data_IF_987941968723
#
_entry.id   IF_987941968723
#
_cell.length_a   1.000
_cell.length_b   1.000
_cell.length_c   1.000
_cell.angle_alpha   90.00
_cell.angle_beta   90.00
_cell.angle_gamma   90.00
#
_symmetry.space_group_name_H-M   'P 1'
#
loop_
_entity.id
_entity.type
_entity.pdbx_description
1 polymer ?
#
# COMPACT_ATOMS: atom_id res chain seq x y z
N UNK A 1 13.55 -3.38 -15.54
CA UNK A 1 12.29 -3.34 -15.59
C UNK A 1 12.14 -4.34 -16.82
N UNK A 2 11.71 -5.33 -17.16
CA UNK A 2 11.58 -6.12 -18.45
C UNK A 2 10.11 -6.83 -18.99
N UNK A 3 9.19 -6.92 -17.62
CA UNK A 3 7.50 -7.92 -17.68
C UNK A 3 6.89 -6.59 -16.98
N UNK A 4 5.51 -6.62 -17.10
CA UNK A 4 4.60 -5.54 -16.32
C UNK A 4 4.55 -6.97 -15.08
N UNK A 5 4.79 -6.19 -13.94
CA UNK A 5 4.41 -6.29 -12.31
C UNK A 5 2.55 -7.08 -11.74
N UNK A 6 2.04 -6.67 -12.42
CA UNK A 6 0.57 -7.25 -12.55
C UNK A 6 0.64 -8.85 -13.45
N UNK A 7 0.27 -8.37 -14.76
CA UNK A 7 -0.07 -9.33 -15.97
C UNK A 7 1.35 -10.33 -16.78
N UNK A 8 2.02 -9.78 -16.23
CA UNK A 8 3.47 -10.39 -16.19
C UNK A 8 3.71 -9.86 -17.91
N UNK A 9 3.01 -9.40 -18.56
CA UNK A 9 3.51 -9.41 -20.27
C UNK A 9 4.90 -8.27 -20.57
N UNK A 10 5.24 -8.60 -21.66
CA UNK A 10 6.81 -7.92 -21.92
C UNK A 10 6.42 -6.40 -22.78
N UNK A 11 5.06 -6.22 -22.71
CA UNK A 11 4.39 -5.01 -23.85
C UNK A 11 4.19 -3.81 -23.13
N UNK A 12 5.71 -3.49 -22.78
CA UNK A 12 5.51 -2.43 -22.59
C UNK A 12 5.88 -1.29 -22.89
N UNK A 13 5.57 -0.15 -22.82
CA UNK A 13 5.81 1.34 -23.67
C UNK A 13 6.45 2.39 -22.91
N UNK A 14 7.49 3.17 -23.00
CA UNK A 14 7.85 4.11 -22.11
C UNK A 14 7.39 4.74 -22.77
N UNK A 15 6.33 5.77 -22.03
CA UNK A 15 5.45 7.44 -22.43
C UNK A 15 6.11 8.10 -21.94
N UNK A 16 6.85 8.28 -20.76
CA UNK A 16 7.53 9.20 -20.36
C UNK A 16 9.11 9.06 -19.43
N UNK A 17 10.19 9.43 -20.41
CA UNK A 17 11.35 9.26 -19.79
C UNK A 17 11.84 10.46 -18.97
N UNK A 18 11.84 10.09 -17.59
CA UNK A 18 11.96 11.50 -16.80
C UNK A 18 13.62 11.63 -16.36
N UNK A 19 14.20 9.89 -16.68
CA UNK A 19 15.55 10.23 -16.32
C UNK A 19 15.86 9.90 -14.88
N UNK A 20 16.78 10.51 -14.40
CA UNK A 20 16.95 10.44 -13.27
C UNK A 20 16.98 11.31 -11.85
N UNK A 21 16.31 11.09 -11.17
CA UNK A 21 15.81 12.08 -9.72
C UNK A 21 16.12 11.31 -8.14
N UNK A 22 16.54 12.44 -7.68
CA UNK A 22 16.56 11.71 -6.00
C UNK A 22 15.14 10.96 -5.61
N UNK A 23 15.44 10.74 -4.45
CA UNK A 23 14.04 10.28 -3.71
C UNK A 23 13.20 11.20 -3.21
N UNK A 24 11.90 11.80 -3.64
CA UNK A 24 11.26 12.51 -3.04
C UNK A 24 11.30 12.83 -1.70
N UNK A 25 10.95 11.99 -0.72
CA UNK A 25 11.24 12.17 0.50
C UNK A 25 12.11 12.07 1.28
N UNK A 26 13.31 11.77 0.45
CA UNK A 26 14.65 11.84 0.87
C UNK A 26 15.61 13.44 1.32
N UNK A 27 14.86 14.24 2.42
CA UNK A 27 15.61 15.73 2.56
C UNK A 27 16.73 15.50 3.47
N UNK A 28 17.93 16.31 2.41
CA UNK A 28 19.14 16.63 3.42
C UNK A 28 19.35 17.20 4.53
N UNK A 29 19.78 16.74 5.54
CA UNK A 29 20.38 17.20 6.67
C UNK A 29 21.42 18.24 6.02
N UNK A 30 21.60 20.32 7.19
CA UNK A 30 22.21 20.84 6.61
C UNK A 30 23.87 20.19 6.47
N UNK A 31 24.69 18.86 7.23
CA UNK A 31 25.60 18.86 6.83
C UNK A 31 25.93 17.86 5.52
N UNK A 32 25.04 17.38 5.07
CA UNK A 32 24.56 16.55 3.86
C UNK A 32 24.92 17.39 2.56
N UNK A 33 24.78 18.47 3.13
CA UNK A 33 24.68 19.65 1.68
C UNK A 33 25.91 19.20 0.48
N UNK A 34 27.32 18.96 1.19
CA UNK A 34 28.54 18.91 0.63
C UNK A 34 28.57 17.59 -0.16
N UNK A 35 27.49 17.12 0.46
CA UNK A 35 27.92 15.13 -0.03
C UNK A 35 26.89 15.25 -1.20
N UNK A 36 27.23 13.82 -2.31
CA UNK A 36 26.59 13.62 -3.33
C UNK A 36 24.95 13.29 -2.92
N UNK A 37 24.22 13.35 -3.88
CA UNK A 37 22.77 12.94 -3.76
C UNK A 37 22.52 11.98 -4.53
N UNK A 38 22.30 10.39 -3.86
CA UNK A 38 21.84 9.69 -4.65
C UNK A 38 20.59 9.79 -5.41
N UNK A 39 20.79 9.57 -7.11
CA UNK A 39 19.62 9.60 -7.91
C UNK A 39 19.67 8.32 -8.50
N UNK A 40 17.98 8.08 -8.96
CA UNK A 40 17.37 6.70 -9.30
C UNK A 40 16.73 7.27 -10.66
N UNK A 41 16.36 6.13 -11.48
CA UNK A 41 16.01 6.43 -12.84
C UNK A 41 14.52 6.74 -12.35
N UNK A 42 13.76 6.82 -13.34
CA UNK A 42 12.58 7.38 -13.05
C UNK A 42 11.59 7.27 -14.52
N UNK A 43 11.94 6.31 -15.28
CA UNK A 43 11.42 6.34 -16.10
C UNK A 43 9.88 5.69 -16.09
N UNK A 44 9.08 6.15 -16.75
CA UNK A 44 7.56 5.59 -16.63
C UNK A 44 6.93 4.97 -17.25
N UNK A 45 6.71 3.90 -17.65
CA UNK A 45 6.33 3.21 -18.25
C UNK A 45 4.68 2.62 -18.60
N UNK A 46 4.11 2.36 -19.32
CA UNK A 46 3.15 1.85 -19.77
C UNK A 46 2.78 -0.02 -19.89
N UNK A 47 2.21 -0.97 -19.34
CA UNK A 47 1.74 -1.35 -19.96
C UNK A 47 0.55 -2.10 -20.90
N UNK A 48 0.28 -2.01 -22.21
CA UNK A 48 -0.04 -2.48 -23.24
C UNK A 48 -1.43 -3.60 -23.07
N UNK A 49 -1.23 -4.20 -21.93
CA UNK A 49 -2.39 -5.41 -22.12
C UNK A 49 -3.16 -4.80 -20.87
N UNK A 50 -2.73 -4.70 -19.76
CA UNK A 50 -3.51 -4.63 -18.47
C UNK A 50 -3.38 -3.02 -18.20
N UNK A 51 -3.16 -2.27 -18.65
CA UNK A 51 -3.01 -0.56 -18.27
C UNK A 51 -2.25 -0.34 -17.42
N UNK A 52 -1.70 -1.05 -16.53
CA UNK A 52 -0.32 -1.00 -15.58
C UNK A 52 0.34 0.74 -15.81
N UNK A 53 0.44 1.70 -15.63
CA UNK A 53 1.88 2.50 -14.99
C UNK A 53 2.36 2.22 -14.15
N UNK A 54 3.70 1.92 -14.41
CA UNK A 54 4.90 1.97 -13.80
C UNK A 54 6.47 2.20 -13.51
N UNK A 55 6.89 2.31 -12.40
CA UNK A 55 8.53 2.55 -12.82
C UNK A 55 9.59 1.64 -12.29
N UNK A 56 10.43 1.62 -12.41
CA UNK A 56 11.25 0.37 -11.71
C UNK A 56 11.49 0.83 -10.32
N UNK A 57 11.10 -0.24 -9.81
CA UNK A 57 11.73 -0.30 -8.40
C UNK A 57 12.97 -0.25 -7.88
N UNK A 58 13.71 0.60 -7.03
CA UNK A 58 14.73 1.08 -7.12
C UNK A 58 15.04 1.67 -5.58
N UNK A 59 13.89 1.91 -5.21
CA UNK A 59 13.88 2.25 -3.56
C UNK A 59 14.83 1.18 -2.31
N UNK A 60 15.84 1.31 -1.91
CA UNK A 60 16.54 0.91 -1.11
C UNK A 60 15.48 0.36 0.21
N UNK A 61 15.41 -0.93 0.67
CA UNK A 61 15.18 -1.79 1.43
C UNK A 61 14.47 -1.25 2.62
N UNK A 62 15.54 -0.66 3.00
CA UNK A 62 15.54 0.14 4.56
C UNK A 62 14.52 1.40 4.67
N UNK A 63 14.02 1.74 3.51
CA UNK A 63 13.49 3.31 3.04
C UNK A 63 12.74 3.19 3.92
N UNK A 64 11.74 2.19 3.75
CA UNK A 64 10.20 2.61 4.64
C UNK A 64 10.53 2.54 6.18
N UNK A 65 11.51 1.93 6.74
CA UNK A 65 11.99 1.81 8.05
C UNK A 65 11.75 3.01 9.01
N UNK A 66 12.08 4.62 8.56
CA UNK A 66 11.93 5.37 9.08
C UNK A 66 10.81 6.65 7.86
N UNK A 67 10.09 7.06 8.47
CA UNK A 67 9.37 7.35 7.22
C UNK A 67 8.28 8.77 7.75
N UNK A 68 8.09 9.76 7.15
CA UNK A 68 8.21 11.05 7.09
C UNK A 68 6.51 11.56 7.37
N UNK A 69 6.03 10.86 6.58
CA UNK A 69 4.43 11.13 6.09
C UNK A 69 3.40 10.71 6.91
N UNK A 70 2.67 11.40 7.55
CA UNK A 70 1.67 11.12 8.83
C UNK A 70 0.41 11.65 8.33
N UNK A 71 -0.32 10.71 8.21
CA UNK A 71 -1.62 11.08 7.55
C UNK A 71 -2.61 11.72 8.37
N UNK A 72 -2.70 11.29 9.92
CA UNK A 72 -3.24 12.66 10.76
C UNK A 72 -3.09 13.86 11.09
N UNK A 73 -2.04 14.39 10.30
CA UNK A 73 -2.00 15.23 10.10
C UNK A 73 -2.17 16.49 9.13
N UNK A 74 -3.16 15.66 8.16
CA UNK A 74 -4.35 16.55 7.50
C UNK A 74 -5.68 16.33 8.03
N UNK A 75 -6.70 17.57 7.79
CA UNK A 75 -7.76 17.17 8.43
C UNK A 75 -8.77 16.50 7.82
N UNK A 76 -8.74 16.64 6.26
CA UNK A 76 -9.20 16.13 5.31
C UNK A 76 -9.57 14.37 5.77
N UNK A 77 -7.96 13.67 5.99
CA UNK A 77 -7.52 12.52 6.08
C UNK A 77 -8.16 11.79 6.97
N UNK A 78 -9.18 12.71 8.64
CA UNK A 78 -9.74 12.32 9.35
C UNK A 78 -11.22 11.87 9.03
N UNK A 79 -11.77 12.85 8.26
CA UNK A 79 -12.98 13.23 7.60
C UNK A 79 -13.10 11.58 6.79
N UNK A 80 -12.27 11.25 5.89
CA UNK A 80 -12.11 10.12 4.75
C UNK A 80 -11.93 8.70 5.78
N UNK A 81 -11.39 8.58 6.69
CA UNK A 81 -10.87 7.33 7.10
C UNK A 81 -12.07 7.15 7.81
N UNK A 82 -12.67 8.46 8.99
CA UNK A 82 -13.60 7.70 9.26
C UNK A 82 -14.58 7.02 8.59
N UNK A 83 -15.25 7.73 7.19
CA UNK A 83 -16.20 7.33 6.36
C UNK A 83 -16.02 5.64 6.05
N UNK A 84 -14.54 5.59 5.82
CA UNK A 84 -14.03 4.27 5.57
C UNK A 84 -14.23 3.36 6.22
N UNK A 85 -14.24 3.49 8.12
CA UNK A 85 -14.02 2.76 8.69
C UNK A 85 -15.84 2.40 8.71
N UNK A 86 -16.18 3.40 8.81
CA UNK A 86 -18.15 3.08 8.76
C UNK A 86 -18.76 1.79 7.86
N UNK A 87 -17.92 2.65 6.07
CA UNK A 87 -18.36 1.25 5.47
C UNK A 87 -18.10 0.18 5.40
N UNK A 88 -17.05 0.17 5.79
CA UNK A 88 -16.05 -1.23 6.33
C UNK A 88 -17.27 -2.04 7.91
N UNK A 89 -17.30 -1.15 8.53
CA UNK A 89 -18.51 -1.59 9.53
C UNK A 89 -19.49 -2.17 9.00
N UNK A 90 -20.63 -1.30 8.47
CA UNK A 90 -21.50 -1.51 7.76
C UNK A 90 -21.51 -2.92 6.44
N UNK A 91 -20.38 -3.03 5.90
CA UNK A 91 -20.58 -4.17 4.77
C UNK A 91 -19.93 -5.32 5.31
N UNK A 92 -18.87 -5.21 5.88
CA UNK A 92 -18.40 -6.39 6.10
C UNK A 92 -17.84 -6.88 7.51
N UNK A 93 -18.16 -6.33 8.39
CA UNK A 93 -18.17 -6.73 9.91
C UNK A 93 -19.02 -6.65 10.79
N UNK A 94 -19.76 -7.94 10.12
CA UNK A 94 -20.98 -8.31 11.11
C UNK A 94 -20.61 -8.96 12.82
N UNK A 95 -19.48 -8.91 13.11
CA UNK A 95 -19.19 -9.34 14.73
C UNK A 95 -17.90 -8.74 14.99
N UNK A 96 -18.46 -8.28 16.46
CA UNK A 96 -17.00 -7.74 17.17
C UNK A 96 -15.66 -8.33 16.86
N UNK A 97 -15.81 -9.41 17.08
CA UNK A 97 -14.47 -10.55 16.75
C UNK A 97 -13.71 -11.11 16.02
N UNK A 98 -14.32 -9.96 14.58
CA UNK A 98 -13.95 -9.88 13.08
C UNK A 98 -12.75 -9.19 13.11
N UNK A 99 -11.75 -9.61 12.92
CA UNK A 99 -10.40 -9.16 12.60
C UNK A 99 -10.41 -8.05 11.26
N UNK A 100 -9.81 -6.79 11.74
CA UNK A 100 -9.55 -6.37 10.35
C UNK A 100 -7.86 -5.90 10.46
N UNK A 101 -7.01 -6.19 9.77
CA UNK A 101 -5.92 -6.12 9.32
C UNK A 101 -5.20 -5.19 8.49
N UNK A 102 -4.90 -3.91 8.71
CA UNK A 102 -4.42 -3.30 7.87
C UNK A 102 -2.49 -2.62 7.56
N UNK A 103 -2.48 -3.08 6.33
CA UNK A 103 -1.15 -3.38 5.89
C UNK A 103 -0.72 -1.85 5.39
N UNK A 104 0.82 -1.21 5.79
CA UNK A 104 0.71 -0.07 5.87
C UNK A 104 -0.10 0.83 6.72
N UNK A 105 -0.54 0.46 7.82
CA UNK A 105 -1.41 1.41 9.14
C UNK A 105 -0.76 2.93 9.21
N UNK A 106 0.29 3.19 9.15
CA UNK A 106 1.16 4.58 9.65
C UNK A 106 0.84 4.23 11.00
N UNK A 107 0.08 5.94 11.48
CA UNK A 107 0.56 6.52 12.54
C UNK A 107 -1.21 5.53 13.37
N UNK A 108 -1.79 5.07 12.45
CA UNK A 108 -3.01 3.80 12.99
C UNK A 108 -4.08 5.25 12.75
N UNK A 109 -4.33 5.90 11.71
CA UNK A 109 -5.51 7.01 11.83
C UNK A 109 -7.04 6.30 11.26
N UNK A 110 -6.60 5.46 10.49
CA UNK A 110 -7.82 4.83 9.77
C UNK A 110 -8.05 3.52 10.98
N UNK A 111 -7.13 2.55 11.43
CA UNK A 111 -6.94 1.67 12.86
C UNK A 111 -7.66 2.23 13.99
N UNK A 112 -8.10 3.60 14.40
CA UNK A 112 -8.09 3.97 15.35
C UNK A 112 -10.22 4.42 15.44
N UNK A 113 -10.38 4.63 13.96
CA UNK A 113 -12.09 4.31 13.77
C UNK A 113 -12.41 3.55 13.98
N UNK A 114 -11.37 2.53 13.67
CA UNK A 114 -12.53 0.93 14.02
C UNK A 114 -12.16 0.49 15.19
N UNK A 115 -11.26 0.77 16.12
CA UNK A 115 -10.90 0.15 17.75
C UNK A 115 -11.58 0.64 18.55
N UNK A 116 -11.76 2.23 18.05
CA UNK A 116 -12.53 2.52 19.29
C UNK A 116 -14.18 2.45 19.48
N UNK A 117 -14.13 1.58 18.27
CA UNK A 117 -15.54 0.94 17.75
C UNK A 117 -15.92 -0.16 18.75
N UNK A 118 -15.26 -0.62 19.47
CA UNK A 118 -14.65 -1.52 20.14
C UNK A 118 -14.48 -3.10 18.81
N UNK A 119 -13.56 -2.98 17.82
CA UNK A 119 -13.25 -4.10 16.66
C UNK A 119 -12.32 -4.71 16.89
N UNK A 120 -11.36 -5.93 16.63
CA UNK A 120 -10.39 -6.11 16.99
C UNK A 120 -9.06 -5.92 15.20
N UNK A 121 -8.93 -4.79 15.69
CA UNK A 121 -7.66 -4.36 14.81
C UNK A 121 -6.20 -4.96 14.97
N UNK A 122 -5.54 -5.21 14.01
CA UNK A 122 -4.58 -5.36 13.67
C UNK A 122 -3.34 -4.43 12.71
N UNK A 123 -2.42 -3.46 13.01
CA UNK A 123 -1.68 -2.63 12.27
C UNK A 123 -0.33 -3.56 11.48
N UNK A 124 0.26 -3.59 10.65
CA UNK A 124 1.41 -3.86 9.78
C UNK A 124 1.92 -2.59 9.39
N UNK A 125 3.44 -2.02 9.62
CA UNK A 125 4.19 -1.13 9.30
C UNK A 125 5.53 -1.18 9.25
N UNK A 126 6.05 -1.01 8.56
CA UNK A 126 7.87 -1.07 8.78
C UNK A 126 8.05 0.06 9.46
N UNK A 127 7.32 1.48 9.43
CA UNK A 127 8.37 2.48 9.85
C UNK A 127 8.41 2.62 11.20
N UNK A 128 9.33 2.38 11.95
CA UNK A 128 9.54 2.10 13.34
C UNK A 128 9.23 3.29 14.16
N UNK A 129 9.20 4.66 14.02
CA UNK A 129 9.36 6.15 14.28
C UNK A 129 7.53 6.24 14.16
N UNK A 130 6.76 5.25 13.24
CA UNK A 130 5.44 6.39 13.07
C UNK A 130 4.66 5.02 13.80
N UNK A 131 4.72 3.57 13.34
CA UNK A 131 4.45 2.52 14.24
C UNK A 131 3.82 2.81 15.64
N UNK A 132 5.40 3.23 16.40
CA UNK A 132 5.52 4.13 18.07
C UNK A 132 3.83 5.44 18.03
N UNK A 133 3.47 5.59 17.21
CA UNK A 133 2.54 6.81 17.01
C UNK A 133 1.28 5.85 17.44
N UNK A 134 0.67 4.99 16.36
CA UNK A 134 0.04 3.87 16.63
C UNK A 134 -0.44 3.15 18.04
N UNK A 135 0.93 2.84 18.72
CA UNK A 135 1.07 2.23 19.76
C UNK A 135 0.54 3.52 20.93
N UNK A 136 0.51 4.31 20.73
CA UNK A 136 0.41 5.17 21.84
C UNK A 136 -1.10 6.08 22.00
N UNK A 137 -1.79 5.15 20.54
CA UNK A 137 -3.31 5.26 20.63
C UNK A 137 -3.34 3.94 20.99
N UNK A 138 -3.29 3.38 21.68
CA UNK A 138 -3.27 1.67 22.19
C UNK A 138 -3.61 0.75 21.22
N UNK A 139 -3.58 0.45 20.30
CA UNK A 139 -3.44 0.23 18.81
C UNK A 139 -2.24 -1.16 18.69
N UNK A 140 -2.44 -2.70 18.14
CA UNK A 140 -1.47 -2.96 18.17
C UNK A 140 -1.30 -3.20 16.40
N UNK A 141 0.43 -3.19 16.96
CA UNK A 141 0.84 -2.83 15.72
C UNK A 141 2.73 -4.21 15.63
N UNK A 142 2.46 -4.52 14.15
CA UNK A 142 3.64 -5.32 13.91
C UNK A 142 4.48 -4.31 13.37
N UNK A 143 5.93 -4.14 13.58
CA UNK A 143 7.30 -3.08 12.80
C UNK A 143 7.90 -3.94 12.00
N UNK A 144 7.13 -4.40 10.81
CA UNK A 144 7.81 -5.60 9.74
C UNK A 144 7.43 -5.08 8.11
N UNK A 145 8.00 -5.56 7.31
CA UNK A 145 7.44 -5.64 6.06
C UNK A 145 6.12 -6.88 5.61
N UNK A 146 5.28 -6.62 5.65
CA UNK A 146 4.22 -7.48 4.95
C UNK A 146 4.87 -8.98 4.16
N UNK A 147 4.80 -10.15 4.48
CA UNK A 147 4.85 -10.89 3.67
C UNK A 147 4.26 -12.33 3.78
N UNK A 148 4.52 -13.22 3.47
CA UNK A 148 3.42 -14.63 3.11
C UNK A 148 3.82 -15.63 4.36
N UNK A 149 4.73 -15.41 5.05
CA UNK A 149 5.27 -15.84 6.55
C UNK A 149 4.79 -15.17 7.58
N UNK A 150 4.97 -13.72 7.57
CA UNK A 150 4.37 -13.18 8.53
C UNK A 150 2.41 -13.16 8.17
N UNK A 151 2.14 -13.20 7.34
CA UNK A 151 1.02 -13.80 7.17
C UNK A 151 0.16 -14.87 7.96
N UNK A 152 1.22 -15.89 7.75
CA UNK A 152 1.15 -16.97 8.37
C UNK A 152 0.89 -17.26 9.78
N UNK A 153 2.10 -16.09 10.22
CA UNK A 153 2.21 -16.30 12.19
C UNK A 153 1.19 -15.37 12.53
N UNK A 154 0.43 -14.13 11.83
CA UNK A 154 -0.54 -13.34 12.08
C UNK A 154 -1.77 -14.73 12.03
N UNK A 155 -1.86 -15.14 11.23
CA UNK A 155 -3.22 -15.69 11.46
C UNK A 155 -3.14 -16.84 12.05
N UNK A 156 -1.62 -17.47 12.65
CA UNK A 156 -1.46 -18.86 13.17
C UNK A 156 -1.90 -18.03 14.91
N UNK A 157 -1.54 -16.70 15.39
CA UNK A 157 -1.92 -15.83 16.19
C UNK A 157 -3.21 -15.48 16.41
N UNK A 158 -3.77 -14.57 15.60
CA UNK A 158 -4.58 -13.87 16.24
C UNK A 158 -6.21 -14.36 14.97
N UNK A 159 -5.92 -15.54 14.27
CA UNK A 159 -6.88 -15.95 13.74
C UNK A 159 -7.11 -15.10 12.30
N UNK A 160 -7.85 -16.02 11.39
CA UNK A 160 -7.78 -15.28 10.13
C UNK A 160 -8.49 -14.00 9.67
N UNK A 161 -8.19 -13.53 8.94
CA UNK A 161 -8.93 -11.62 8.94
C UNK A 161 -9.89 -11.76 8.22
N UNK A 162 -11.40 -11.43 8.71
CA UNK A 162 -12.45 -10.93 8.17
C UNK A 162 -12.38 -9.74 6.98
N UNK A 163 -11.34 -8.64 7.07
CA UNK A 163 -10.88 -7.70 6.31
C UNK A 163 -9.10 -7.18 6.19
N UNK A 164 -8.90 -7.87 5.05
CA UNK A 164 -7.36 -7.18 4.97
C UNK A 164 -7.18 -5.81 4.44
N UNK A 165 -6.83 -4.73 4.70
CA UNK A 165 -6.80 -2.87 3.83
C UNK A 165 -5.68 -2.67 3.78
N UNK A 166 -5.50 -2.32 2.41
CA UNK A 166 -4.19 -1.38 2.68
C UNK A 166 -4.58 0.01 1.80
N UNK A 167 -3.85 1.05 2.46
CA UNK A 167 -4.27 2.44 1.93
C UNK A 167 -3.23 3.27 1.41
N UNK A 168 -3.03 3.65 -0.03
CA UNK A 168 -1.98 4.16 -0.14
C UNK A 168 -0.51 3.63 -0.01
N UNK A 169 -0.58 2.33 0.08
CA UNK A 169 0.67 1.60 0.28
C UNK A 169 0.72 0.00 -0.86
N UNK A 170 -0.30 -0.17 -1.12
CA UNK A 170 -0.37 -1.30 -2.29
C UNK A 170 0.62 -0.75 -3.27
N UNK A 171 0.40 0.29 -3.88
CA UNK A 171 1.42 0.88 -5.65
C UNK A 171 2.78 1.51 -4.81
N UNK A 172 2.97 1.07 -3.53
CA UNK A 172 4.41 1.59 -3.54
C UNK A 172 5.21 -0.12 -2.91
N UNK A 173 4.62 -1.05 -3.77
CA UNK A 173 5.39 -2.33 -3.39
C UNK A 173 5.46 -2.97 -4.49
N UNK A 174 7.24 -3.11 -5.04
CA UNK A 174 7.78 -3.89 -5.96
C UNK A 174 7.28 -5.13 -6.38
N UNK A 175 7.46 -6.15 -5.59
CA UNK A 175 6.78 -7.20 -5.83
C UNK A 175 5.68 -7.60 -5.46
N UNK A 176 4.25 -7.45 -5.87
CA UNK A 176 3.14 -7.69 -5.77
C UNK A 176 2.71 -9.19 -5.32
N UNK A 177 3.43 -10.22 -5.93
CA UNK A 177 3.38 -11.47 -6.09
C UNK A 177 3.16 -12.01 -4.58
N UNK A 178 4.46 -11.99 -3.94
CA UNK A 178 4.62 -12.90 -2.58
C UNK A 178 3.38 -11.59 -1.76
N UNK A 179 3.04 -10.68 -1.60
CA UNK A 179 2.35 -9.70 -1.00
C UNK A 179 0.82 -10.19 -1.06
N UNK A 180 0.43 -10.23 -2.19
CA UNK A 180 -0.91 -11.21 -2.97
C UNK A 180 -1.02 -12.60 -2.02
N UNK A 181 -0.06 -13.24 -2.29
CA UNK A 181 0.03 -14.16 -1.61
C UNK A 181 -0.17 -14.03 -0.21
N UNK A 182 0.51 -13.41 0.74
CA UNK A 182 -0.09 -13.36 1.89
C UNK A 182 -1.15 -12.56 2.68
N UNK A 183 -2.06 -11.87 1.70
CA UNK A 183 -3.08 -11.37 1.36
C UNK A 183 -3.85 -12.51 1.85
N UNK A 184 -3.77 -13.36 0.45
CA UNK A 184 -4.41 -14.55 0.50
C UNK A 184 -4.28 -15.88 1.83
N UNK A 185 -3.35 -15.93 2.32
CA UNK A 185 -2.97 -16.72 3.38
C UNK A 185 -3.37 -16.08 4.85
N UNK A 186 -3.59 -14.93 4.47
CA UNK A 186 -4.04 -14.08 5.94
C UNK A 186 -6.30 -14.24 6.03
N UNK A 187 -6.53 -14.21 4.75
CA UNK A 187 -8.02 -13.68 4.93
C UNK A 187 -8.78 -15.32 5.52
N UNK A 188 -10.05 -14.74 5.93
CA UNK A 188 -10.91 -15.79 6.41
C UNK A 188 -11.34 -16.05 4.68
N UNK A 189 -12.57 -17.76 4.81
CA UNK A 189 -13.10 -18.39 3.58
C UNK A 189 -14.45 -17.10 2.95
N UNK A 190 -14.54 -16.15 3.72
CA UNK A 190 -15.49 -15.07 3.42
C UNK A 190 -14.86 -13.50 3.13
N UNK A 191 -13.69 -13.28 3.82
CA UNK A 191 -12.80 -12.23 3.83
C UNK A 191 -12.74 -11.66 2.73
N UNK A 192 -12.33 -9.90 2.85
CA UNK A 192 -12.03 -9.46 1.78
C UNK A 192 -11.19 -8.27 2.04
N UNK A 193 -10.67 -8.31 0.64
CA UNK A 193 -9.29 -7.44 0.58
C UNK A 193 -9.78 -6.37 -0.09
N UNK A 194 -9.34 -4.76 0.94
CA UNK A 194 -9.68 -3.69 0.52
C UNK A 194 -8.39 -3.14 0.03
N UNK A 195 -8.04 -2.11 -1.12
CA UNK A 195 -7.12 -1.79 -1.48
C UNK A 195 -7.41 -0.10 -1.89
N UNK A 196 -7.29 1.02 -1.39
CA UNK A 196 -7.29 2.07 -1.98
C UNK A 196 -5.54 2.65 -2.38
N UNK A 197 -5.66 3.56 -3.60
CA UNK A 197 -4.74 3.35 -4.69
C UNK A 197 -5.02 5.02 -5.44
N UNK A 198 -3.56 5.92 -5.68
CA UNK A 198 -4.75 7.07 -6.81
C UNK A 198 -4.64 6.20 -8.07
N UNK A 199 -5.51 6.47 -8.94
CA UNK A 199 -6.20 5.37 -10.34
C UNK A 199 -5.46 5.95 -11.38
N UNK A 200 -5.04 5.55 -11.95
CA UNK A 200 -3.98 5.68 -13.39
C UNK A 200 -4.91 6.52 -14.48
N UNK A 201 -5.90 6.15 -14.44
CA UNK A 201 -6.81 7.24 -15.16
C UNK A 201 -6.70 8.90 -15.07
N UNK A 202 -6.78 9.40 -13.90
CA UNK A 202 -6.68 10.11 -12.78
C UNK A 202 -5.32 10.56 -13.07
N UNK A 203 -4.10 10.23 -13.21
CA UNK A 203 -2.64 10.85 -13.59
C UNK A 203 -2.72 10.81 -15.31
N UNK A 204 -3.21 10.36 -16.03
CA UNK A 204 -3.93 10.64 -18.05
C UNK A 204 -4.55 11.36 -17.86
N UNK A 205 -5.67 11.95 -17.33
CA UNK A 205 -6.41 12.62 -17.41
C UNK A 205 -6.52 14.39 -17.01
N UNK A 206 -5.73 14.56 -15.66
CA UNK A 206 -5.38 15.38 -15.14
C UNK A 206 -3.76 15.78 -15.38
N UNK A 207 -2.95 14.80 -15.97
CA UNK A 207 -1.61 15.75 -16.12
C UNK A 207 -1.07 15.69 -14.87
N UNK A 208 -1.49 14.53 -13.76
CA UNK A 208 -0.72 14.18 -12.29
C UNK A 208 0.39 13.68 -12.82
N UNK A 209 1.54 14.27 -13.25
CA UNK A 209 2.69 13.82 -13.58
C UNK A 209 3.78 13.72 -12.37
N UNK A 210 3.93 14.70 -11.49
CA UNK A 210 3.78 14.61 -10.34
C UNK A 210 3.11 13.61 -9.20
N UNK A 211 2.64 12.93 -9.58
CA UNK A 211 2.12 11.95 -8.98
C UNK A 211 2.99 10.42 -9.13
N UNK A 212 4.06 10.76 -9.82
CA UNK A 212 5.08 9.77 -10.29
C UNK A 212 6.43 10.11 -9.68
N UNK A 213 6.91 9.06 -8.35
CA UNK A 213 7.93 9.45 -7.79
C UNK A 213 8.16 7.97 -7.36
N UNK A 214 9.66 7.71 -6.94
CA UNK A 214 10.31 6.21 -6.53
C UNK A 214 9.92 5.56 -5.89
N UNK A 215 8.40 5.67 -4.80
CA UNK A 215 7.80 5.21 -3.88
C UNK A 215 6.65 4.65 -4.93
N UNK A 216 5.96 5.61 -5.25
CA UNK A 216 4.57 5.45 -6.22
C UNK A 216 5.32 4.04 -7.86
N UNK A 217 5.33 3.13 -7.13
CA UNK A 217 6.64 2.46 -8.29
C UNK A 217 5.16 1.49 -9.39
N UNK A 218 4.13 1.49 -8.80
CA UNK A 218 2.68 0.93 -9.82
C UNK A 218 1.48 2.13 -9.45
N UNK A 219 1.01 1.88 -10.20
CA UNK A 219 -0.69 3.42 -10.64
C UNK A 219 -1.43 2.37 -11.75
N UNK A 220 -2.72 1.97 -10.83
CA UNK A 220 -3.45 1.20 -11.18
C UNK A 220 -4.57 1.29 -12.26
N UNK A 221 -5.24 0.43 -12.52
CA UNK A 221 -6.34 0.51 -13.00
C UNK A 221 -6.86 -0.55 -12.70
N UNK A 222 -8.61 -0.61 -12.32
CA UNK A 222 -9.73 -1.90 -12.18
C UNK A 222 -9.24 -2.92 -13.17
N UNK A 223 -8.33 -2.63 -14.45
CA UNK A 223 -7.99 -4.21 -15.07
C UNK A 223 -6.40 -4.06 -14.33
N UNK A 224 -5.85 -3.89 -14.14
CA UNK A 224 -4.34 -4.32 -13.83
C UNK A 224 -4.46 -4.92 -12.19
N UNK A 225 -5.73 -4.65 -11.42
CA UNK A 225 -6.29 -5.27 -10.34
C UNK A 225 -6.72 -6.72 -11.10
N UNK A 226 -7.82 -6.55 -11.84
CA UNK A 226 -8.47 -7.93 -12.38
C UNK A 226 -7.59 -8.85 -12.51
N UNK A 227 -6.22 -8.55 -13.92
CA UNK A 227 -5.28 -9.26 -14.44
C UNK A 227 -4.30 -10.20 -13.10
N UNK A 228 -4.28 -9.17 -12.17
CA UNK A 228 -3.24 -9.39 -11.17
C UNK A 228 -3.96 -10.24 -10.07
N UNK A 229 -4.98 -9.67 -9.16
CA UNK A 229 -5.97 -10.86 -8.61
C UNK A 229 -6.32 -11.85 -9.03
N UNK A 230 -7.20 -12.42 -10.31
CA UNK A 230 -6.84 -13.58 -11.00
C UNK A 230 -5.95 -14.31 -10.81
N UNK A 231 -4.64 -14.41 -10.64
CA UNK A 231 -3.21 -15.08 -10.77
C UNK A 231 -3.17 -15.70 -9.40
N UNK A 232 -3.88 -15.23 -8.12
CA UNK A 232 -4.34 -15.84 -6.95
C UNK A 232 -5.74 -15.99 -6.36
N UNK A 233 -6.43 -16.32 -7.52
CA UNK A 233 -7.83 -17.12 -7.21
C UNK A 233 -8.78 -15.97 -6.44
N UNK A 234 -8.21 -14.59 -6.25
CA UNK A 234 -9.36 -13.42 -6.30
C UNK A 234 -9.97 -12.94 -7.08
N UNK A 235 -11.42 -12.32 -6.80
CA UNK A 235 -11.69 -12.14 -7.77
C UNK A 235 -12.30 -10.26 -7.17
N UNK A 236 -12.21 -9.39 -8.25
CA UNK A 236 -12.61 -8.21 -8.07
C UNK A 236 -14.24 -7.60 -8.09
N UNK A 237 -14.66 -7.71 -6.70
CA UNK A 237 -16.03 -7.62 -7.13
C UNK A 237 -16.87 -6.28 -6.63
N UNK A 238 -16.14 -5.03 -6.75
CA UNK A 238 -16.89 -4.20 -6.53
C UNK A 238 -14.97 -2.87 -6.08
N UNK A 239 -16.07 -1.45 -6.64
CA UNK A 239 -15.17 -0.54 -6.75
C UNK A 239 -15.55 0.87 -6.76
#
# INVERSE_FOLDING_TARGET
>A
MTTCRTCKSDRLYLFLPLGDHPLANGFLREEQLGEPEARFPLDVHVCLDCGLIQVADQVPAEYFRHYVYIPSAAEAMHGHFAGLADSLKERFLDSPEALTVDIGCNDGLFLSFLHDGGARTLGIDPARNIAELARQKGLEVVTEYFTPDLARQIREQHGPARVVISTNTFHHIGDLDPFTLGVTLLLDDNGVFVVEVPHALELVEQNEFDGVYHEHVSQHTVKSFVDHFRLFGLEVFDV
#
